data_IF_067997654749
#
_entry.id   IF_067997654749
#
_cell.length_a   1.000
_cell.length_b   1.000
_cell.length_c   1.000
_cell.angle_alpha   90.00
_cell.angle_beta   90.00
_cell.angle_gamma   90.00
#
_symmetry.space_group_name_H-M   'P 1'
#
loop_
_entity.id
_entity.type
_entity.pdbx_description
1 polymer ?
#
# COMPACT_ATOMS: atom_id res chain seq x y z
N UNK A 1 34.61 -25.90 -26.83
CA UNK A 1 33.30 -26.12 -26.43
C UNK A 1 33.57 -25.35 -24.50
N UNK A 2 34.69 -25.80 -23.38
CA UNK A 2 34.75 -25.42 -22.34
C UNK A 2 34.66 -23.56 -22.18
N UNK A 3 35.34 -22.92 -23.34
CA UNK A 3 35.32 -21.25 -22.96
C UNK A 3 33.49 -20.82 -22.88
N UNK A 4 32.88 -21.48 -23.52
CA UNK A 4 31.43 -21.06 -23.90
C UNK A 4 30.73 -21.13 -22.52
N UNK A 5 31.10 -22.85 -22.13
CA UNK A 5 30.53 -23.02 -20.91
C UNK A 5 30.75 -22.31 -19.49
N UNK A 6 32.04 -21.62 -19.61
CA UNK A 6 32.72 -20.98 -18.62
C UNK A 6 31.50 -19.75 -18.25
N UNK A 7 31.57 -19.00 -19.72
CA UNK A 7 30.36 -17.64 -20.19
C UNK A 7 29.33 -18.08 -19.59
N UNK A 8 28.71 -19.34 -19.64
CA UNK A 8 27.65 -18.97 -19.42
C UNK A 8 27.30 -19.51 -17.89
N UNK A 9 28.08 -19.90 -17.34
CA UNK A 9 28.23 -20.29 -15.87
C UNK A 9 28.18 -18.58 -14.96
N UNK A 10 29.32 -17.86 -15.93
CA UNK A 10 29.35 -16.72 -15.06
C UNK A 10 28.22 -15.71 -15.66
N UNK A 11 27.78 -15.65 -16.40
CA UNK A 11 26.30 -14.96 -16.61
C UNK A 11 25.32 -15.30 -16.02
N UNK A 12 24.79 -16.74 -15.70
CA UNK A 12 24.23 -17.20 -14.33
C UNK A 12 24.18 -16.75 -12.95
N UNK A 13 25.73 -16.74 -12.80
CA UNK A 13 26.40 -16.05 -11.37
C UNK A 13 25.52 -14.98 -11.42
N UNK A 14 26.21 -14.00 -12.06
CA UNK A 14 25.98 -12.76 -12.41
C UNK A 14 24.25 -12.65 -12.23
N UNK A 15 23.28 -13.27 -13.11
CA UNK A 15 22.10 -13.20 -12.58
C UNK A 15 21.41 -13.82 -11.14
N UNK A 16 22.09 -14.84 -10.59
CA UNK A 16 21.71 -15.19 -9.20
C UNK A 16 22.13 -13.83 -8.04
N UNK A 17 23.15 -13.43 -8.18
CA UNK A 17 23.50 -12.21 -7.86
C UNK A 17 22.47 -10.95 -7.51
N UNK A 18 22.34 -10.48 -9.23
CA UNK A 18 21.21 -10.02 -9.63
C UNK A 18 19.44 -10.15 -8.67
N UNK A 19 19.09 -11.38 -8.97
CA UNK A 19 17.81 -11.58 -8.53
C UNK A 19 18.03 -11.94 -6.44
N UNK A 20 19.29 -12.09 -6.28
CA UNK A 20 19.46 -12.05 -4.38
C UNK A 20 19.16 -10.81 -4.26
N UNK A 21 20.13 -9.63 -5.13
CA UNK A 21 19.81 -8.24 -4.53
C UNK A 21 18.53 -7.86 -4.46
N UNK A 22 17.86 -8.00 -5.73
CA UNK A 22 16.50 -7.33 -5.98
C UNK A 22 15.33 -7.96 -4.84
N UNK A 23 15.48 -9.25 -4.43
CA UNK A 23 15.04 -9.92 -2.77
C UNK A 23 14.94 -9.41 -2.42
N UNK A 24 16.52 -8.74 -1.61
CA UNK A 24 16.84 -8.52 -0.31
C UNK A 24 16.16 -6.82 -0.21
N UNK A 25 15.87 -6.42 -1.65
CA UNK A 25 15.42 -4.73 -1.81
C UNK A 25 14.17 -4.68 -1.38
N UNK A 26 13.22 -5.61 -2.42
CA UNK A 26 12.06 -6.08 -1.79
C UNK A 26 11.25 -6.26 -0.45
N UNK A 27 12.40 -7.36 0.22
CA UNK A 27 12.04 -7.25 1.41
C UNK A 27 12.45 -6.38 2.70
N UNK A 28 13.36 -5.18 2.54
CA UNK A 28 13.46 -4.11 2.54
C UNK A 28 12.47 -3.01 2.79
N UNK A 29 11.59 -3.23 1.81
CA UNK A 29 10.84 -2.01 0.89
C UNK A 29 10.01 -2.47 1.85
N UNK A 30 9.21 -3.66 1.81
CA UNK A 30 8.05 -4.30 2.65
C UNK A 30 8.40 -4.34 3.87
N UNK A 31 9.12 -4.41 4.87
CA UNK A 31 9.70 -4.71 6.10
C UNK A 31 9.27 -2.74 6.38
N UNK A 32 10.25 -1.65 5.76
CA UNK A 32 9.54 -0.54 5.83
C UNK A 32 8.18 -0.03 5.86
N UNK A 33 7.51 -0.50 5.14
CA UNK A 33 6.15 -0.15 4.65
C UNK A 33 5.10 -1.00 5.88
N UNK A 34 5.40 -2.04 5.91
CA UNK A 34 4.99 -2.73 7.10
C UNK A 34 4.98 -1.98 8.70
N UNK A 35 5.99 -1.71 8.89
CA UNK A 35 6.79 -1.16 10.22
C UNK A 35 5.89 0.10 10.43
N UNK A 36 5.80 1.56 9.05
CA UNK A 36 5.06 2.52 8.99
C UNK A 36 3.07 2.01 8.79
N UNK A 37 2.86 0.83 8.52
CA UNK A 37 1.61 0.59 8.02
C UNK A 37 0.77 1.02 9.79
N UNK A 38 0.10 1.61 10.02
CA UNK A 38 -0.42 1.43 11.11
C UNK A 38 -2.04 0.97 10.70
N UNK A 39 -2.65 -0.50 11.74
CA UNK A 39 -3.55 -0.86 11.67
C UNK A 39 -4.75 0.16 11.87
N UNK A 40 -6.03 0.33 11.44
CA UNK A 40 -6.97 1.64 11.41
C UNK A 40 -7.87 0.91 11.43
N UNK A 41 -8.32 -0.34 12.17
CA UNK A 41 -9.23 -0.86 12.36
C UNK A 41 -10.51 -0.06 13.46
N UNK A 42 -11.70 -0.15 12.75
CA UNK A 42 -12.99 0.51 13.13
C UNK A 42 -13.35 -0.59 13.79
N UNK A 43 -14.65 -0.45 14.44
CA UNK A 43 -15.60 -0.98 15.42
C UNK A 43 -17.10 -0.77 15.23
N UNK A 44 -18.21 -1.47 14.87
CA UNK A 44 -19.14 -1.02 15.16
C UNK A 44 -19.77 -0.01 15.95
N UNK A 45 -20.61 1.10 15.57
CA UNK A 45 -20.85 1.98 16.74
C UNK A 45 -19.83 3.33 16.31
N UNK A 46 -18.68 3.27 15.61
CA UNK A 46 -17.71 4.21 15.75
C UNK A 46 -18.10 5.21 14.83
N UNK A 47 -17.84 6.52 15.30
CA UNK A 47 -18.48 7.53 14.62
C UNK A 47 -16.76 7.84 13.64
N UNK A 48 -16.95 7.96 12.42
CA UNK A 48 -16.02 8.40 11.28
C UNK A 48 -16.06 9.39 10.60
N UNK A 49 -15.08 10.05 10.30
CA UNK A 49 -15.66 11.11 9.27
C UNK A 49 -14.86 10.49 7.20
N UNK A 50 -15.44 10.56 6.37
CA UNK A 50 -15.50 9.74 5.51
C UNK A 50 -14.43 11.27 4.47
N UNK A 51 -13.63 10.41 3.72
CA UNK A 51 -12.66 11.48 3.08
C UNK A 51 -13.39 11.36 1.87
N UNK A 52 -13.75 12.72 0.68
CA UNK A 52 -14.17 13.01 -0.58
C UNK A 52 -13.04 13.19 -0.99
N UNK A 53 -12.39 11.82 -2.18
CA UNK A 53 -11.74 11.89 -2.74
C UNK A 53 -11.67 12.51 -4.06
N UNK A 54 -12.46 13.07 -4.53
CA UNK A 54 -12.48 13.88 -5.56
C UNK A 54 -12.93 15.28 -5.56
N UNK A 55 -13.47 16.07 -3.74
CA UNK A 55 -13.31 16.79 -3.40
C UNK A 55 -11.93 16.98 -3.08
N UNK A 56 -11.04 16.31 -2.65
CA UNK A 56 -9.39 16.67 -2.33
C UNK A 56 -9.25 17.00 -3.33
N UNK A 57 -9.42 16.91 -4.86
CA UNK A 57 -8.25 16.88 -5.87
C UNK A 57 -8.40 18.76 -6.12
N UNK A 58 -7.28 19.38 -6.18
CA UNK A 58 -7.17 20.92 -6.79
C UNK A 58 -8.23 21.05 -7.54
N UNK A 59 -8.48 22.49 -7.58
CA UNK A 59 -9.84 23.15 -8.30
C UNK A 59 -11.19 22.29 -8.55
N UNK A 60 -11.20 21.06 -7.42
CA UNK A 60 -12.18 20.58 -7.56
C UNK A 60 -13.35 21.02 -5.91
N UNK A 61 -12.63 22.00 -5.26
CA UNK A 61 -13.17 22.50 -4.03
C UNK A 61 -13.10 23.82 -3.82
N UNK A 62 -14.10 25.05 -3.22
CA UNK A 62 -13.59 25.76 -2.84
C UNK A 62 -12.53 26.01 -1.23
N UNK A 63 -12.23 26.85 -1.45
CA UNK A 63 -11.26 27.13 -0.13
C UNK A 63 -12.05 26.94 1.12
N UNK A 64 -13.72 27.14 1.70
CA UNK A 64 -14.09 26.77 2.57
C UNK A 64 -15.08 25.47 1.86
N UNK A 65 -14.91 24.57 1.47
CA UNK A 65 -15.94 23.11 0.98
C UNK A 65 -14.82 22.42 2.16
N UNK A 66 -15.93 21.42 2.71
CA UNK A 66 -15.13 20.24 3.89
C UNK A 66 -14.92 19.13 2.43
N UNK A 67 -13.77 18.39 2.69
CA UNK A 67 -13.49 17.35 2.19
C UNK A 67 -13.72 16.34 3.29
N UNK A 68 -13.78 16.48 4.11
CA UNK A 68 -14.53 15.36 5.33
C UNK A 68 -15.51 15.66 5.35
N UNK A 69 -16.88 14.58 5.24
CA UNK A 69 -18.00 14.38 4.90
C UNK A 69 -18.56 13.46 6.71
N UNK A 70 -19.49 14.26 7.34
CA UNK A 70 -20.35 14.11 8.21
C UNK A 70 -19.82 13.07 9.69
N UNK A 71 -20.38 13.05 10.40
CA UNK A 71 -20.22 12.02 11.22
C UNK A 71 -20.59 10.81 10.89
N UNK A 72 -20.38 9.42 10.08
CA UNK A 72 -20.68 8.41 9.94
C UNK A 72 -20.86 7.49 10.91
N UNK A 73 -21.60 7.03 11.56
CA UNK A 73 -21.84 5.36 12.14
C UNK A 73 -21.26 4.49 11.63
N UNK A 74 -20.00 3.40 11.65
CA UNK A 74 -20.18 2.45 11.55
C UNK A 74 -21.00 1.54 11.43
N UNK A 75 -21.98 0.53 10.79
CA UNK A 75 -22.46 -0.12 10.74
C UNK A 75 -22.21 -1.75 10.37
N UNK A 76 -21.78 -1.70 10.12
CA UNK A 76 -20.68 -3.11 9.53
C UNK A 76 -19.14 -2.79 8.95
N UNK A 77 -18.85 -3.98 9.83
CA UNK A 77 -17.17 -4.37 9.52
C UNK A 77 -17.09 -5.19 8.27
N UNK A 78 -16.37 -5.35 7.48
CA UNK A 78 -15.89 -6.22 6.20
C UNK A 78 -14.87 -6.31 6.10
N UNK A 79 -14.16 -7.49 5.37
CA UNK A 79 -12.66 -7.88 4.97
C UNK A 79 -12.32 -6.45 4.25
N UNK A 80 -10.92 -6.80 4.50
CA UNK A 80 -9.60 -5.95 3.95
C UNK A 80 -10.18 -4.44 4.09
N UNK A 81 -10.11 -4.41 5.76
CA UNK A 81 -10.52 -2.65 5.95
C UNK A 81 -11.98 -2.28 5.32
N UNK A 82 -12.66 -2.78 4.64
CA UNK A 82 -13.96 -2.26 3.98
C UNK A 82 -14.73 -1.96 5.18
N UNK A 83 -15.64 -0.97 5.09
CA UNK A 83 -16.65 -0.55 6.43
C UNK A 83 -18.01 0.12 5.54
N UNK A 84 -18.99 -0.53 6.11
CA UNK A 84 -20.48 0.10 5.63
C UNK A 84 -20.59 1.06 6.84
N UNK A 85 -21.10 2.80 6.27
CA UNK A 85 -21.74 3.59 7.02
C UNK A 85 -23.13 3.93 6.82
N UNK A 86 -23.55 4.77 7.52
CA UNK A 86 -25.20 4.66 7.94
C UNK A 86 -25.15 6.33 8.00
#
# INVERSE_FOLDING_TARGET
>A
MEVRYAELMELQEIRDQAFQAMEKDQALIKKTFDKKAKDRSFQIGDLVLKWDADRAKPGRHSKFDAIWSGPYMVTKCKNNNAFQLA
#
